data_IF_754266012910
#
_entry.id   IF_754266012910
#
_cell.length_a   1.000
_cell.length_b   1.000
_cell.length_c   1.000
_cell.angle_alpha   90.00
_cell.angle_beta   90.00
_cell.angle_gamma   90.00
#
_symmetry.space_group_name_H-M   'P 1'
#
loop_
_entity.id
_entity.type
_entity.pdbx_description
1 polymer ?
#
# COMPACT_ATOMS: atom_id res chain seq x y z
N UNK A 1 5.13 -21.00 30.16
CA UNK A 1 4.96 -20.79 29.24
C UNK A 1 4.57 -19.96 28.43
N UNK A 2 6.02 -18.75 28.61
CA UNK A 2 5.55 -17.82 28.06
C UNK A 2 7.14 -16.99 26.58
N UNK A 3 7.75 -17.90 26.18
CA UNK A 3 8.50 -17.53 25.37
C UNK A 3 8.18 -18.16 23.88
N UNK A 4 7.58 -19.07 23.36
CA UNK A 4 6.64 -18.76 22.17
C UNK A 4 6.54 -18.03 21.39
N UNK A 5 5.72 -16.72 22.10
CA UNK A 5 4.95 -15.88 21.46
C UNK A 5 6.32 -14.65 20.60
N UNK A 6 7.35 -14.55 21.12
CA UNK A 6 8.07 -13.48 19.97
C UNK A 6 8.74 -14.58 18.89
N UNK A 7 9.27 -16.22 18.84
CA UNK A 7 9.47 -16.51 17.79
C UNK A 7 8.05 -16.98 17.07
N UNK A 8 7.52 -17.09 16.76
CA UNK A 8 5.90 -17.25 15.81
C UNK A 8 5.75 -15.23 15.26
N UNK A 9 6.18 -14.74 16.03
CA UNK A 9 6.07 -13.56 15.36
C UNK A 9 7.27 -12.81 14.36
N UNK A 10 8.52 -13.54 15.00
CA UNK A 10 9.35 -12.99 13.72
C UNK A 10 9.22 -14.16 13.08
N UNK A 11 8.97 -15.38 13.17
CA UNK A 11 9.04 -16.44 11.59
C UNK A 11 7.77 -15.90 10.56
N UNK A 12 6.40 -15.44 11.46
CA UNK A 12 5.66 -14.46 10.29
C UNK A 12 6.12 -13.52 9.37
N UNK A 13 7.04 -12.63 10.42
CA UNK A 13 7.41 -11.34 9.80
C UNK A 13 8.49 -12.02 9.19
N UNK A 14 9.14 -12.54 8.76
CA UNK A 14 9.97 -13.27 7.80
C UNK A 14 9.60 -13.92 6.80
N UNK A 15 8.32 -15.13 7.27
CA UNK A 15 7.94 -15.60 5.76
C UNK A 15 7.51 -14.34 4.93
N UNK A 16 6.97 -13.52 5.34
CA UNK A 16 5.78 -12.44 5.03
C UNK A 16 6.80 -11.23 4.31
N UNK A 17 8.43 -11.16 4.71
CA UNK A 17 9.54 -10.19 4.28
C UNK A 17 9.79 -11.23 2.67
N UNK A 18 9.90 -12.38 2.93
CA UNK A 18 10.43 -13.84 1.63
C UNK A 18 9.10 -13.24 0.80
N UNK A 19 8.00 -13.20 1.32
CA UNK A 19 7.33 -13.09 0.21
C UNK A 19 6.96 -12.28 -0.72
N UNK A 20 6.41 -11.20 -0.06
CA UNK A 20 6.91 -9.63 -0.46
C UNK A 20 8.40 -9.37 -1.28
N UNK A 21 9.33 -9.70 -1.23
CA UNK A 21 10.83 -9.87 -1.77
C UNK A 21 10.27 -10.78 -3.08
N UNK A 22 10.22 -11.78 -3.16
CA UNK A 22 10.14 -13.30 -3.72
C UNK A 22 8.61 -11.91 -5.05
N UNK A 23 7.76 -11.41 -4.60
CA UNK A 23 6.90 -10.89 -5.11
C UNK A 23 7.55 -9.72 -5.95
N UNK A 24 8.66 -9.09 -5.84
CA UNK A 24 8.93 -7.68 -5.87
C UNK A 24 9.81 -8.28 -7.23
N UNK A 25 10.76 -9.27 -7.27
CA UNK A 25 11.98 -10.28 -8.10
C UNK A 25 10.42 -10.60 -8.90
N UNK A 26 9.97 -11.10 -8.73
CA UNK A 26 8.75 -11.47 -9.93
C UNK A 26 8.22 -10.59 -10.65
N UNK A 27 8.10 -9.35 -10.02
CA UNK A 27 7.11 -8.22 -11.16
C UNK A 27 8.73 -7.25 -11.58
N UNK A 28 9.74 -7.68 -11.02
CA UNK A 28 11.19 -7.03 -11.92
C UNK A 28 11.32 -8.03 -13.44
N UNK A 29 11.07 -8.88 -12.98
CA UNK A 29 11.59 -10.19 -13.73
C UNK A 29 10.17 -10.20 -15.56
N UNK A 30 9.39 -10.17 -14.53
CA UNK A 30 8.04 -10.52 -15.63
C UNK A 30 8.09 -8.82 -16.48
N UNK A 31 8.95 -7.52 -16.02
CA UNK A 31 8.48 -6.52 -16.57
C UNK A 31 9.96 -6.21 -17.19
N UNK A 32 11.18 -7.00 -17.43
CA UNK A 32 12.46 -6.95 -17.95
C UNK A 32 11.48 -8.22 -18.92
N UNK A 33 11.14 -9.18 -18.94
CA UNK A 33 11.32 -9.96 -19.70
C UNK A 33 9.79 -9.04 -20.95
N UNK A 34 9.07 -9.25 -20.41
CA UNK A 34 7.78 -8.12 -21.12
C UNK A 34 8.22 -6.89 -22.24
N UNK A 35 8.88 -6.10 -21.67
CA UNK A 35 9.73 -5.14 -22.46
C UNK A 35 10.77 -5.49 -23.23
N UNK A 36 11.38 -6.78 -22.95
CA UNK A 36 12.63 -7.43 -24.08
C UNK A 36 11.26 -8.40 -25.27
N UNK A 37 10.36 -9.10 -24.95
CA UNK A 37 9.48 -9.45 -25.59
C UNK A 37 8.85 -8.38 -26.70
N UNK A 38 8.64 -7.45 -26.23
CA UNK A 38 7.95 -6.43 -27.06
C UNK A 38 8.63 -5.28 -28.13
N UNK A 39 10.21 -5.80 -27.61
CA UNK A 39 11.05 -5.14 -28.60
C UNK A 39 11.47 -5.85 -29.66
N UNK A 40 11.43 -7.40 -29.26
CA UNK A 40 12.17 -7.88 -30.59
C UNK A 40 10.95 -7.96 -31.48
N UNK A 41 9.45 -8.27 -30.67
CA UNK A 41 8.40 -7.99 -31.80
C UNK A 41 8.11 -6.97 -32.76
N UNK A 42 8.71 -6.08 -31.71
CA UNK A 42 8.89 -4.63 -32.89
C UNK A 42 9.94 -4.46 -33.99
N UNK A 43 10.74 -5.38 -33.63
CA UNK A 43 11.77 -5.36 -34.45
C UNK A 43 11.33 -6.09 -35.75
N UNK A 44 11.21 -7.60 -35.45
CA UNK A 44 10.09 -8.11 -36.34
C UNK A 44 9.47 -7.61 -37.38
N UNK A 45 8.28 -6.88 -36.93
CA UNK A 45 7.66 -6.48 -37.87
C UNK A 45 7.76 -4.88 -39.04
N UNK A 46 9.28 -4.88 -38.58
CA UNK A 46 9.89 -3.75 -39.59
C UNK A 46 9.95 -4.30 -40.58
N UNK A 47 9.74 -5.48 -40.59
CA UNK A 47 10.34 -6.39 -41.99
C UNK A 47 9.43 -7.20 -42.90
N UNK A 48 7.79 -7.35 -41.96
CA UNK A 48 6.52 -7.79 -42.76
C UNK A 48 6.09 -6.92 -43.67
N UNK A 49 5.08 -7.71 -44.04
CA UNK A 49 4.27 -7.28 -45.19
C UNK A 49 2.66 -6.53 -44.30
N UNK A 50 2.23 -5.30 -44.96
CA UNK A 50 1.30 -4.56 -43.96
C UNK A 50 0.42 -5.43 -43.60
N UNK A 51 -0.47 -6.32 -43.98
CA UNK A 51 -1.16 -6.90 -43.44
C UNK A 51 -0.97 -7.75 -42.67
N UNK A 52 0.19 -8.17 -42.22
CA UNK A 52 0.85 -9.71 -41.06
C UNK A 52 1.05 -8.25 -40.07
N UNK A 53 1.85 -7.06 -40.56
CA UNK A 53 2.17 -5.84 -39.35
C UNK A 53 0.81 -5.44 -38.65
N UNK A 54 -0.32 -5.37 -38.91
CA UNK A 54 -1.13 -5.16 -38.28
C UNK A 54 -2.02 -5.79 -37.68
N UNK A 55 -2.08 -7.74 -37.81
CA UNK A 55 -2.61 -8.40 -36.43
C UNK A 55 -1.23 -8.40 -35.94
N UNK A 56 0.11 -8.31 -35.66
CA UNK A 56 1.15 -8.64 -34.84
C UNK A 56 0.95 -6.68 -33.79
N UNK A 57 0.96 -5.87 -34.72
CA UNK A 57 0.73 -4.55 -33.73
C UNK A 57 -0.58 -5.20 -33.25
N UNK A 58 -1.61 -5.32 -33.50
CA UNK A 58 -2.57 -5.21 -32.31
C UNK A 58 -2.66 -6.41 -31.14
N UNK A 59 -2.01 -7.40 -30.82
CA UNK A 59 -1.37 -8.16 -30.64
C UNK A 59 -0.14 -7.54 -29.35
N UNK A 60 0.51 -6.54 -30.05
CA UNK A 60 1.51 -6.23 -29.18
C UNK A 60 1.00 -5.13 -28.23
N UNK A 61 0.07 -4.46 -29.26
CA UNK A 61 -0.73 -3.07 -28.34
C UNK A 61 -1.45 -3.93 -27.07
N UNK A 62 -2.06 -5.18 -27.39
CA UNK A 62 -2.11 -5.42 -26.46
C UNK A 62 -1.25 -5.85 -24.92
N UNK A 63 -0.40 -6.25 -25.29
CA UNK A 63 0.64 -6.56 -24.27
C UNK A 63 1.42 -5.64 -24.31
N UNK A 64 1.50 -4.42 -24.64
CA UNK A 64 2.01 -3.10 -24.50
C UNK A 64 0.90 -2.59 -23.38
N UNK A 65 0.09 -2.23 -23.48
CA UNK A 65 -1.11 -2.08 -22.55
C UNK A 65 -1.00 -2.88 -20.91
N UNK A 66 -0.77 -3.87 -21.24
CA UNK A 66 -0.76 -4.65 -20.04
C UNK A 66 0.77 -4.20 -19.40
N UNK A 67 1.81 -4.08 -19.58
CA UNK A 67 3.18 -3.63 -19.29
C UNK A 67 2.88 -2.64 -18.88
N UNK A 68 2.14 -1.08 -19.01
CA UNK A 68 2.16 0.07 -19.46
C UNK A 68 1.33 0.31 -17.89
N UNK A 69 0.00 -0.84 -17.72
CA UNK A 69 -0.65 -1.18 -16.32
C UNK A 69 -0.15 -1.72 -15.37
N UNK A 70 0.96 -2.40 -15.48
CA UNK A 70 1.88 -3.15 -14.85
C UNK A 70 2.43 -2.12 -14.34
N UNK A 71 3.28 -0.87 -15.05
CA UNK A 71 4.33 0.03 -14.73
C UNK A 71 3.64 0.90 -14.02
N UNK A 72 1.79 1.51 -13.88
CA UNK A 72 1.18 2.43 -13.41
C UNK A 72 1.22 2.06 -12.25
N UNK A 73 0.68 0.63 -12.09
CA UNK A 73 0.67 -0.19 -10.68
C UNK A 73 1.98 -0.42 -9.77
N UNK A 74 3.29 -0.24 -10.01
CA UNK A 74 4.46 -0.56 -9.62
C UNK A 74 4.60 0.85 -9.21
N UNK A 75 4.45 1.91 -10.15
CA UNK A 75 5.17 3.59 -9.58
C UNK A 75 4.14 3.96 -8.43
N UNK A 76 2.53 3.47 -8.21
CA UNK A 76 1.88 3.60 -7.39
C UNK A 76 1.94 2.68 -5.63
N UNK A 77 2.13 1.82 -6.48
CA UNK A 77 2.91 0.79 -5.14
C UNK A 77 4.20 1.58 -4.27
N UNK A 78 5.04 1.90 -5.56
CA UNK A 78 6.58 2.55 -4.79
C UNK A 78 6.27 3.77 -4.33
N UNK A 79 5.20 4.40 -4.58
CA UNK A 79 4.76 5.76 -3.68
C UNK A 79 4.27 5.31 -2.38
N UNK A 80 3.92 4.40 -2.60
CA UNK A 80 2.68 3.99 -1.21
C UNK A 80 4.05 3.56 0.07
N UNK A 81 5.03 2.47 -0.82
CA UNK A 81 6.06 2.15 0.41
C UNK A 81 6.87 3.24 0.80
N UNK A 82 7.30 3.70 -0.08
CA UNK A 82 8.00 5.21 0.12
C UNK A 82 7.53 5.96 1.27
N UNK A 83 5.96 6.46 0.93
CA UNK A 83 5.21 7.20 1.83
C UNK A 83 5.04 6.20 3.55
N UNK A 84 4.88 5.05 3.18
CA UNK A 84 5.27 4.20 4.38
C UNK A 84 6.57 3.75 5.02
N UNK A 85 7.49 4.08 4.68
CA UNK A 85 9.09 4.07 4.66
C UNK A 85 9.16 5.08 5.49
N UNK A 86 8.42 6.50 5.01
CA UNK A 86 8.67 7.41 5.89
C UNK A 86 7.95 7.39 7.21
N UNK A 87 6.81 7.05 7.18
CA UNK A 87 5.68 7.38 8.69
C UNK A 87 5.46 6.33 8.71
N UNK A 88 6.12 4.95 8.64
CA UNK A 88 5.51 3.86 9.23
C UNK A 88 3.76 3.62 9.55
N UNK A 89 3.38 4.14 9.14
CA UNK A 89 1.61 4.21 9.03
C UNK A 89 1.23 3.85 7.07
N UNK A 90 0.30 3.36 6.96
CA UNK A 90 -0.33 3.26 5.10
C UNK A 90 -1.76 4.20 5.82
N UNK A 91 -1.70 5.37 5.16
CA UNK A 91 -2.87 5.68 5.00
C UNK A 91 -4.12 5.36 4.01
N UNK A 92 -5.20 5.07 4.84
CA UNK A 92 -6.40 4.43 4.07
C UNK A 92 -6.88 4.94 2.45
N UNK A 93 -6.84 6.12 2.08
CA UNK A 93 -6.68 6.73 1.06
C UNK A 93 -5.39 5.87 0.19
N UNK A 94 -4.56 5.58 0.66
CA UNK A 94 -3.73 4.57 -0.62
C UNK A 94 -4.30 3.05 -0.75
N UNK A 95 -4.72 2.41 0.69
CA UNK A 95 -5.34 1.38 0.45
C UNK A 95 -6.78 1.51 -0.52
N UNK A 96 -7.14 2.88 -0.58
CA UNK A 96 -8.28 2.50 -1.14
C UNK A 96 -8.14 2.66 -3.00
N UNK A 97 -7.05 4.08 -2.77
CA UNK A 97 -6.36 4.09 -4.17
C UNK A 97 -6.03 2.61 -5.16
N UNK A 98 -5.35 1.77 -4.27
CA UNK A 98 -4.79 0.48 -5.25
C UNK A 98 -5.99 -0.11 -5.05
N UNK A 99 -7.00 -0.24 -4.31
CA UNK A 99 -7.75 -1.57 -4.20
C UNK A 99 -8.68 -1.40 -5.54
N UNK A 100 -8.95 -0.24 -5.98
CA UNK A 100 -9.43 0.37 -7.41
C UNK A 100 -8.54 0.18 -8.35
N UNK A 101 -7.61 0.47 -8.30
CA UNK A 101 -6.37 0.51 -9.55
C UNK A 101 -6.67 -1.18 -9.81
N UNK A 102 -6.09 -2.40 -8.77
CA UNK A 102 -5.82 -3.59 -9.06
C UNK A 102 -6.90 -4.11 -9.20
N UNK A 103 -8.53 -3.89 -8.93
CA UNK A 103 -9.81 -4.45 -9.10
C UNK A 103 -10.32 -4.01 -11.19
N UNK A 104 -10.02 -2.85 -11.22
CA UNK A 104 -10.12 -2.57 -12.53
C UNK A 104 -8.81 -2.76 -13.96
N UNK A 105 -7.96 -3.09 -13.58
CA UNK A 105 -6.53 -4.02 -14.51
C UNK A 105 -6.93 -5.28 -14.65
N UNK A 106 -7.39 -6.06 -12.93
CA UNK A 106 -7.89 -7.31 -13.41
C UNK A 106 -9.13 -7.69 -14.25
N UNK A 107 -9.91 -6.98 -14.22
CA UNK A 107 -11.08 -6.69 -14.98
C UNK A 107 -10.77 -6.23 -16.35
N UNK A 108 -10.08 -5.70 -16.61
CA UNK A 108 -9.53 -5.23 -17.99
C UNK A 108 -8.52 -6.19 -18.59
N UNK A 109 -7.78 -6.68 -18.27
CA UNK A 109 -6.45 -7.70 -18.66
C UNK A 109 -6.78 -9.06 -18.54
N UNK A 110 -7.50 -9.24 -17.40
CA UNK A 110 -7.88 -11.10 -17.51
C UNK A 110 -9.25 -11.30 -17.20
N UNK A 111 -9.96 -10.30 -18.55
CA UNK A 111 -11.48 -10.16 -18.21
C UNK A 111 -11.72 -11.63 -19.12
N UNK A 112 -11.36 -12.10 -19.90
CA UNK A 112 -11.19 -13.36 -20.90
C UNK A 112 -11.41 -14.84 -19.95
N UNK A 113 -10.24 -14.55 -18.64
CA UNK A 113 -10.08 -15.81 -17.71
C UNK A 113 -10.86 -16.10 -16.74
N UNK A 114 -11.73 -14.62 -16.19
CA UNK A 114 -12.54 -15.43 -15.53
C UNK A 114 -14.20 -15.68 -15.84
N UNK A 115 -14.53 -16.43 -15.22
CA UNK A 115 -16.19 -16.40 -15.33
C UNK A 115 -17.11 -15.39 -15.27
N UNK A 116 -18.08 -15.46 -15.72
CA UNK A 116 -18.87 -14.33 -15.69
C UNK A 116 -19.39 -13.69 -14.35
N UNK A 117 -19.37 -14.63 -13.23
CA UNK A 117 -19.52 -14.44 -12.02
C UNK A 117 -18.26 -13.50 -11.21
N UNK A 118 -17.01 -14.01 -11.60
CA UNK A 118 -15.92 -13.68 -10.94
C UNK A 118 -15.93 -11.96 -11.61
N UNK A 119 -16.32 -11.72 -12.48
CA UNK A 119 -16.57 -10.60 -13.47
C UNK A 119 -17.64 -9.91 -12.78
N UNK A 120 -18.82 -10.25 -12.27
CA UNK A 120 -19.28 -9.30 -11.64
C UNK A 120 -18.87 -8.54 -10.37
N UNK A 121 -18.27 -10.05 -9.45
CA UNK A 121 -17.76 -9.53 -8.35
C UNK A 121 -16.73 -8.26 -8.41
N UNK A 122 -16.07 -8.97 -9.36
CA UNK A 122 -14.52 -7.62 -9.34
C UNK A 122 -15.39 -6.43 -10.01
N UNK A 123 -16.26 -6.21 -10.94
CA UNK A 123 -16.96 -4.63 -11.31
C UNK A 123 -17.64 -4.33 -10.04
N UNK A 124 -18.21 -4.90 -9.00
CA UNK A 124 -19.13 -4.30 -7.87
C UNK A 124 -17.78 -4.09 -6.77
N UNK A 125 -17.20 -4.51 -7.31
CA UNK A 125 -16.09 -4.41 -5.98
C UNK A 125 -15.47 -2.81 -6.49
N UNK A 126 -14.92 -2.61 -7.66
CA UNK A 126 -14.53 -1.42 -8.04
C UNK A 126 -15.49 -0.33 -7.85
N UNK A 127 -16.45 -0.68 -8.38
CA UNK A 127 -17.41 0.17 -8.36
C UNK A 127 -17.90 0.66 -6.93
N UNK A 128 -17.66 -0.26 -6.12
CA UNK A 128 -18.33 -0.11 -4.42
C UNK A 128 -16.88 0.86 -3.76
N UNK A 129 -15.51 0.70 -4.47
CA UNK A 129 -14.49 1.72 -3.59
C UNK A 129 -14.63 3.01 -4.37
N UNK A 130 -14.93 2.93 -5.80
CA UNK A 130 -15.19 4.02 -6.45
C UNK A 130 -16.01 4.96 -6.16
N UNK A 131 -17.19 4.13 -5.38
CA UNK A 131 -18.33 5.32 -5.01
C UNK A 131 -17.57 5.82 -2.85
N UNK A 132 -17.16 4.81 -2.50
CA UNK A 132 -16.94 5.60 -1.68
C UNK A 132 -16.02 6.60 -1.36
N UNK A 133 -14.45 6.27 -2.64
CA UNK A 133 -13.72 6.94 -2.77
C UNK A 133 -13.96 8.69 -3.06
N UNK A 134 -15.32 8.87 -3.98
CA UNK A 134 -15.66 9.88 -4.22
C UNK A 134 -16.63 10.46 -3.09
N UNK A 135 -17.53 9.58 -2.53
CA UNK A 135 -18.53 10.37 -1.62
C UNK A 135 -17.56 10.34 -0.27
N UNK A 136 -16.91 10.01 0.03
CA UNK A 136 -15.71 9.91 1.53
C UNK A 136 -14.91 10.72 1.01
N UNK A 137 -14.47 10.66 0.32
CA UNK A 137 -13.29 11.71 -0.65
C UNK A 137 -12.55 12.75 1.02
N UNK A 138 -13.49 13.39 1.57
CA UNK A 138 -12.93 14.94 2.17
C UNK A 138 -12.71 14.02 3.82
N UNK A 139 -13.61 12.87 4.07
CA UNK A 139 -13.05 12.12 4.97
C UNK A 139 -11.63 11.58 5.53
N UNK A 140 -11.80 10.77 3.79
CA UNK A 140 -10.44 9.95 3.46
C UNK A 140 -9.33 11.37 3.95
N UNK A 141 -9.33 12.34 3.23
CA UNK A 141 -8.31 13.14 2.82
C UNK A 141 -7.67 14.14 4.26
N UNK A 142 -8.87 13.76 5.47
CA UNK A 142 -9.01 14.52 6.52
C UNK A 142 -8.34 13.80 7.50
N UNK A 143 -9.09 12.09 7.70
CA UNK A 143 -8.05 11.20 7.81
C UNK A 143 -6.33 10.94 7.95
N UNK A 144 -6.32 11.64 6.37
CA UNK A 144 -4.74 11.60 6.35
C UNK A 144 -3.94 12.46 6.73
N UNK A 145 -4.59 13.67 6.79
CA UNK A 145 -3.97 14.58 7.38
C UNK A 145 -3.98 14.41 8.63
N UNK A 146 -4.52 14.18 9.97
CA UNK A 146 -5.08 14.24 11.13
C UNK A 146 -3.45 12.68 11.10
N UNK A 147 -3.80 11.69 10.91
CA UNK A 147 -2.64 10.66 10.85
C UNK A 147 -1.25 11.57 10.79
N UNK A 148 -1.24 12.33 9.61
CA UNK A 148 -0.04 13.32 8.64
C UNK A 148 0.44 13.73 10.40
N UNK A 149 -0.46 14.83 11.01
CA UNK A 149 -0.02 15.77 11.85
C UNK A 149 0.25 15.07 13.07
N UNK A 150 -0.38 13.98 13.72
CA UNK A 150 -0.02 12.72 14.77
C UNK A 150 1.34 12.57 14.55
N UNK A 151 1.81 11.96 13.65
CA UNK A 151 2.71 11.35 12.96
C UNK A 151 4.03 12.35 13.23
N UNK A 152 4.06 13.47 12.80
CA UNK A 152 4.94 14.64 12.77
C UNK A 152 5.03 15.54 14.35
N UNK A 153 3.96 15.09 15.44
CA UNK A 153 4.35 15.52 16.60
C UNK A 153 4.93 14.31 17.55
N UNK A 154 5.22 13.13 16.78
CA UNK A 154 6.00 12.21 17.46
C UNK A 154 7.55 12.05 16.78
N UNK A 155 7.40 12.50 15.93
CA UNK A 155 8.91 12.44 15.48
C UNK A 155 9.56 13.81 16.13
N UNK A 156 9.18 14.77 16.32
CA UNK A 156 9.53 15.97 16.91
C UNK A 156 9.60 15.35 18.77
N UNK A 157 8.78 14.99 19.22
CA UNK A 157 8.76 14.67 20.62
C UNK A 157 10.45 13.66 20.86
N UNK A 158 10.93 12.96 19.53
CA UNK A 158 11.42 11.63 20.14
C UNK A 158 12.79 13.01 19.29
N UNK A 159 12.95 14.10 18.76
CA UNK A 159 14.04 14.50 18.92
C UNK A 159 14.50 15.42 19.56
N UNK A 160 13.29 16.06 20.42
CA UNK A 160 13.42 17.07 21.42
C UNK A 160 14.01 15.68 22.81
N UNK A 161 13.05 14.45 23.04
CA UNK A 161 13.86 14.01 23.71
C UNK A 161 15.21 13.33 23.81
N UNK A 162 15.71 13.26 22.29
CA UNK A 162 16.93 13.22 22.21
C UNK A 162 18.33 14.29 22.96
N UNK A 163 17.83 15.77 22.62
CA UNK A 163 18.69 16.50 22.47
C UNK A 163 18.01 17.22 23.95
N UNK A 164 17.23 16.25 24.84
CA UNK A 164 17.19 16.42 26.59
C UNK A 164 18.13 15.77 26.92
N UNK A 165 18.30 14.38 26.43
CA UNK A 165 19.14 13.32 26.82
C UNK A 165 20.93 14.01 26.35
N UNK A 166 21.41 14.62 25.72
CA UNK A 166 22.64 14.73 25.47
C UNK A 166 23.27 15.19 26.62
N UNK A 167 23.61 14.43 27.46
CA UNK A 167 24.73 15.42 28.43
C UNK A 167 25.93 16.55 27.89
N UNK A 168 26.07 17.84 28.20
CA UNK A 168 26.82 18.55 28.02
C UNK A 168 28.30 18.05 27.84
N UNK A 169 28.41 18.05 26.12
CA UNK A 169 29.56 17.13 25.82
C UNK A 169 31.04 17.65 26.56
N UNK A 170 31.41 16.57 27.28
CA UNK A 170 32.91 16.27 27.52
C UNK A 170 33.48 15.20 26.66
N UNK A 171 34.76 15.19 26.29
CA UNK A 171 34.88 15.06 25.21
C UNK A 171 35.53 13.12 25.79
N UNK A 172 34.83 12.79 24.99
CA UNK A 172 35.11 10.92 25.06
C UNK A 172 34.92 10.26 23.72
N UNK A 173 36.02 9.26 23.45
CA UNK A 173 36.29 8.80 22.35
C UNK A 173 35.40 7.82 22.13
N UNK A 174 34.49 7.46 21.00
CA UNK A 174 33.07 6.47 21.07
C UNK A 174 34.18 5.49 20.38
N UNK A 175 34.27 4.65 21.26
CA UNK A 175 34.56 2.50 20.95
C UNK A 175 32.79 2.41 20.59
N UNK A 176 32.31 1.98 19.44
CA UNK A 176 31.37 1.31 19.18
C UNK A 176 31.19 -0.04 20.07
N UNK A 177 29.78 -0.10 20.52
CA UNK A 177 29.49 -1.64 21.33
C UNK A 177 28.32 -1.77 21.00
N UNK A 178 27.91 -2.53 19.90
CA UNK A 178 26.39 -2.69 19.31
C UNK A 178 25.78 -3.40 20.50
N UNK A 179 24.92 -2.38 21.16
CA UNK A 179 23.44 -2.70 22.08
C UNK A 179 22.17 -3.03 21.05
N UNK A 180 21.66 -4.27 21.65
CA UNK A 180 20.49 -4.93 21.11
C UNK A 180 19.56 -3.56 20.91
N UNK A 181 18.28 -3.12 19.76
CA UNK A 181 17.11 -2.45 19.87
C UNK A 181 16.20 -2.95 20.47
N UNK A 182 16.22 -2.63 21.71
CA UNK A 182 14.62 -3.14 22.87
C UNK A 182 13.53 -2.58 21.90
N UNK A 183 12.52 -3.08 21.26
CA UNK A 183 11.76 -2.22 20.67
C UNK A 183 10.48 -1.52 21.51
N UNK A 184 10.08 -0.32 21.83
CA UNK A 184 8.90 0.15 22.61
C UNK A 184 7.81 -0.62 22.41
N UNK A 185 7.52 -0.39 23.73
CA UNK A 185 5.71 -1.70 24.04
C UNK A 185 4.72 -0.67 24.20
N UNK A 186 3.72 -0.94 23.13
CA UNK A 186 2.16 0.17 23.30
C UNK A 186 1.76 0.14 24.40
N UNK A 187 1.61 1.12 25.03
CA UNK A 187 1.07 1.77 26.13
C UNK A 187 -0.78 1.85 25.86
N UNK A 188 -1.03 0.80 26.62
CA UNK A 188 -2.61 0.63 26.15
C UNK A 188 -3.43 2.03 27.06
N UNK A 189 -4.07 2.83 26.84
CA UNK A 189 -4.26 4.05 26.93
C UNK A 189 -6.30 3.71 27.13
N UNK A 190 -6.64 3.72 28.32
CA UNK A 190 -7.85 3.48 28.55
C UNK A 190 -9.04 4.34 28.25
N UNK A 191 -10.18 3.51 27.07
CA UNK A 191 -11.11 4.56 26.69
C UNK A 191 -12.25 5.04 28.06
N UNK A 192 -12.39 6.47 28.32
CA UNK A 192 -13.18 6.97 28.75
C UNK A 192 -15.13 7.01 28.39
N UNK A 193 -15.74 6.28 28.80
CA UNK A 193 -17.01 6.36 28.51
C UNK A 193 -17.23 7.32 28.66
N UNK A 194 -18.26 7.80 27.47
CA UNK A 194 -18.67 9.13 27.39
C UNK A 194 -20.38 8.51 28.06
N UNK A 195 -20.85 9.66 29.17
CA UNK A 195 -22.28 8.93 29.49
C UNK A 195 -23.24 10.35 28.80
N UNK A 196 -24.07 9.58 28.27
CA UNK A 196 -25.15 10.43 27.19
C UNK A 196 -26.18 10.63 28.18
N UNK A 197 -26.50 11.62 28.45
CA UNK A 197 -27.74 11.99 29.32
C UNK A 197 -28.38 12.54 28.27
N UNK A 198 -30.06 11.01 28.07
CA UNK A 198 -31.32 11.46 27.72
C UNK A 198 -32.11 12.22 28.43
N UNK A 199 -32.80 13.46 27.85
CA UNK A 199 -33.90 14.14 29.02
C UNK A 199 -35.17 13.32 27.96
N UNK A 200 -36.13 12.86 29.01
CA UNK A 200 -37.14 12.48 28.72
C UNK A 200 -38.20 13.77 28.73
N UNK A 201 -38.56 14.05 27.35
CA UNK A 201 -40.11 14.73 26.93
C UNK A 201 -41.49 14.03 27.55
N UNK A 202 -41.58 14.46 28.44
CA UNK A 202 -43.31 14.05 28.56
C UNK A 202 -44.52 14.89 27.76
N UNK A 203 -45.12 13.90 27.07
CA UNK A 203 -46.55 14.65 26.29
C UNK A 203 -47.49 14.40 27.22
N UNK A 204 -48.27 15.28 27.66
CA UNK A 204 -49.46 15.01 28.52
C UNK A 204 -50.26 15.50 27.61
N UNK A 205 -51.59 14.44 27.42
CA UNK A 205 -52.81 14.72 27.15
C UNK A 205 -53.64 15.83 27.67
N UNK A 206 -54.32 16.35 26.46
CA UNK A 206 -55.37 16.98 26.03
C UNK A 206 -56.61 16.94 24.97
#
# INVERSE_FOLDING_TARGET
MERTVPFLNACISFVAFITALSLVVYMLVSFVTGTYDVAIQIFDTVFLDPAERQSILNALNTEFLHTIALLIVLMKAYRILVEYMRWYHIDIKYMMEIGIIASVLELLFNYQSYSIEMRYIFLGVAVSFAAIYAFRHDTLVSAMKESRRENREWLKDDHEACLEHEPAADGYEYVYQEVPVEKPKPKKRATKKSTKKTTAKKIAKR
#
